data_IF_348646706245
#
_entry.id   IF_348646706245
#
_cell.length_a   1.000
_cell.length_b   1.000
_cell.length_c   1.000
_cell.angle_alpha   90.00
_cell.angle_beta   90.00
_cell.angle_gamma   90.00
#
_symmetry.space_group_name_H-M   'P 1'
#
loop_
_entity.id
_entity.type
_entity.pdbx_description
1 polymer ?
#
# COMPACT_ATOMS: atom_id res chain seq x y z
N UNK A 1 30.18 11.06 1.32
CA UNK A 1 29.77 12.66 0.10
C UNK A 1 28.09 12.03 -0.12
N UNK A 2 27.44 12.25 0.65
CA UNK A 2 26.08 11.81 0.09
C UNK A 2 25.34 13.02 -0.72
N UNK A 3 25.35 12.24 -2.05
CA UNK A 3 24.67 13.24 -3.21
C UNK A 3 23.38 13.60 -2.52
N UNK A 4 22.92 15.17 -3.18
CA UNK A 4 21.90 15.84 -2.52
C UNK A 4 21.11 15.22 -3.60
N UNK A 5 19.72 14.41 -2.94
CA UNK A 5 18.51 13.77 -3.64
C UNK A 5 17.91 15.11 -4.62
N UNK A 6 18.27 14.79 -5.87
CA UNK A 6 17.36 15.81 -6.81
C UNK A 6 15.86 15.76 -6.60
N UNK A 7 15.31 17.15 -5.87
CA UNK A 7 13.90 17.05 -6.09
C UNK A 7 12.99 16.73 -7.21
N UNK A 8 12.52 15.58 -6.92
CA UNK A 8 11.51 14.31 -7.39
C UNK A 8 10.22 14.94 -7.67
N UNK A 9 10.10 15.10 -8.98
CA UNK A 9 9.01 15.73 -9.98
C UNK A 9 7.63 15.18 -9.82
N UNK A 10 6.72 16.03 -10.17
CA UNK A 10 5.56 15.05 -10.39
C UNK A 10 5.36 14.10 -11.43
N UNK A 11 6.34 14.14 -12.51
CA UNK A 11 5.95 13.21 -13.42
C UNK A 11 6.94 11.92 -13.57
N UNK A 12 7.54 12.09 -12.10
CA UNK A 12 8.48 10.60 -12.06
C UNK A 12 7.52 10.04 -11.50
N UNK A 13 8.24 8.56 -11.38
CA UNK A 13 7.25 7.35 -11.61
C UNK A 13 7.15 7.16 -10.26
N UNK A 14 6.03 6.19 -9.38
CA UNK A 14 5.95 5.92 -8.17
C UNK A 14 6.86 4.73 -8.29
N UNK A 15 7.87 4.76 -6.94
CA UNK A 15 9.16 4.19 -6.85
C UNK A 15 8.94 3.56 -5.29
N UNK A 16 8.60 4.26 -4.33
CA UNK A 16 7.60 3.29 -3.56
C UNK A 16 6.35 3.01 -2.81
N UNK A 17 5.71 2.12 -2.07
CA UNK A 17 4.40 2.20 -1.57
C UNK A 17 4.55 1.34 -0.11
N UNK A 18 4.11 2.44 0.95
CA UNK A 18 3.63 2.36 1.66
C UNK A 18 2.47 1.72 1.85
N UNK A 19 1.82 0.33 2.78
CA UNK A 19 0.51 0.10 3.20
C UNK A 19 0.73 0.45 4.53
N UNK A 20 -0.38 0.75 4.95
CA UNK A 20 -0.75 1.26 6.82
C UNK A 20 -2.13 -0.12 6.90
N UNK A 21 -2.37 -0.44 8.10
CA UNK A 21 -3.20 -0.95 8.88
C UNK A 21 -2.62 -0.22 10.19
N UNK A 22 -4.20 -0.99 11.67
CA UNK A 22 -3.68 -1.11 12.60
C UNK A 22 -2.38 -1.52 13.24
N UNK A 23 -2.83 -2.32 13.42
CA UNK A 23 -1.77 -3.44 14.20
C UNK A 23 -0.16 -4.04 13.48
N UNK A 24 -0.23 -3.78 11.95
CA UNK A 24 0.77 -4.99 11.19
C UNK A 24 0.93 -5.72 10.70
N UNK A 25 0.06 -6.98 11.23
CA UNK A 25 0.04 -8.38 11.77
C UNK A 25 -1.30 -8.98 10.60
N UNK A 26 -2.04 -8.37 9.72
CA UNK A 26 -3.15 -8.98 8.84
C UNK A 26 -3.31 -8.33 7.93
N UNK A 27 -3.78 -7.21 7.43
CA UNK A 27 -4.09 -6.39 6.03
C UNK A 27 -2.67 -6.20 5.31
N UNK A 28 -2.17 -4.70 5.77
CA UNK A 28 -1.21 -4.56 5.25
C UNK A 28 0.38 -5.32 5.07
N UNK A 29 0.74 -6.39 5.77
CA UNK A 29 1.57 -7.33 5.26
C UNK A 29 1.18 -8.29 4.73
N UNK A 30 -0.01 -8.58 4.18
CA UNK A 30 -1.05 -9.16 2.92
C UNK A 30 -0.45 -8.56 1.73
N UNK A 31 -0.68 -6.99 1.87
CA UNK A 31 -0.49 -6.17 1.04
C UNK A 31 1.03 -5.70 0.44
N UNK A 32 1.94 -5.81 1.17
CA UNK A 32 2.99 -5.21 0.86
C UNK A 32 3.68 -6.62 0.43
N UNK A 33 3.58 -7.98 0.91
CA UNK A 33 4.34 -8.87 1.06
C UNK A 33 3.69 -9.70 -0.75
N UNK A 34 2.46 -9.28 -1.10
CA UNK A 34 1.68 -9.52 -2.23
C UNK A 34 2.22 -8.53 -3.61
N UNK A 35 2.61 -7.45 -2.57
CA UNK A 35 2.85 -6.37 -4.18
C UNK A 35 4.15 -6.51 -4.07
N UNK A 36 5.29 -6.78 -3.44
CA UNK A 36 6.57 -7.05 -3.24
C UNK A 36 7.00 -7.94 -4.48
N UNK A 37 6.09 -9.46 -4.20
CA UNK A 37 6.42 -10.48 -4.68
C UNK A 37 6.02 -10.17 -6.42
N UNK A 38 4.92 -9.41 -6.66
CA UNK A 38 4.07 -8.95 -8.09
C UNK A 38 5.23 -8.36 -8.75
N UNK A 39 5.75 -7.14 -7.95
CA UNK A 39 6.63 -5.88 -8.61
C UNK A 39 7.91 -5.66 -8.19
N UNK A 40 9.07 -6.53 -8.38
CA UNK A 40 10.34 -7.17 -8.26
C UNK A 40 11.20 -5.84 -8.48
N UNK A 41 11.62 -4.83 -7.83
CA UNK A 41 12.93 -3.94 -7.63
C UNK A 41 11.98 -2.97 -6.69
N UNK A 42 10.31 -2.77 -6.91
CA UNK A 42 9.77 -1.52 -6.48
C UNK A 42 9.73 -1.62 -4.67
N UNK A 43 10.00 -0.47 -4.11
CA UNK A 43 10.23 -0.03 -2.77
C UNK A 43 8.91 -0.47 -2.40
N UNK A 44 8.34 -1.60 -1.38
CA UNK A 44 7.34 -2.23 -0.74
C UNK A 44 7.54 -2.02 0.59
N UNK A 45 6.27 -1.51 1.27
CA UNK A 45 6.72 -1.29 2.90
C UNK A 45 5.61 -1.58 3.44
N UNK A 46 5.43 -1.64 4.94
CA UNK A 46 3.76 -1.87 5.52
C UNK A 46 4.56 -1.47 6.80
N UNK A 47 3.34 -0.90 7.58
CA UNK A 47 3.53 -0.22 8.77
C UNK A 47 2.23 -0.55 9.87
N UNK A 48 1.73 0.06 11.00
CA UNK A 48 0.55 -0.12 11.39
C UNK A 48 0.55 1.00 12.46
N UNK A 49 -0.75 2.01 12.51
CA UNK A 49 -0.98 3.03 13.34
C UNK A 49 -0.81 3.00 15.06
N UNK A 50 -0.77 1.55 15.81
CA UNK A 50 -0.83 0.85 16.65
C UNK A 50 0.01 -0.56 16.23
N UNK A 51 0.87 -0.43 16.15
CA UNK A 51 1.72 -1.69 15.75
C UNK A 51 1.52 -2.96 17.41
N UNK A 52 2.02 -4.40 16.60
CA UNK A 52 2.21 -4.88 17.93
C UNK A 52 3.31 -5.41 17.39
N UNK A 53 4.47 -4.34 17.10
CA UNK A 53 6.20 -4.81 17.16
C UNK A 53 6.83 -5.78 16.96
N UNK A 54 7.50 -6.68 16.07
CA UNK A 54 8.08 -7.92 15.96
C UNK A 54 7.20 -8.91 16.30
N UNK A 55 5.65 -8.62 15.98
CA UNK A 55 5.09 -9.97 15.91
C UNK A 55 5.16 -10.42 14.12
N UNK A 56 4.86 -11.93 13.74
CA UNK A 56 4.73 -12.52 12.67
C UNK A 56 3.28 -11.69 11.92
N UNK A 57 3.38 -12.15 10.80
CA UNK A 57 1.50 -12.37 10.33
C UNK A 57 0.94 -13.38 10.90
N UNK A 58 -0.15 -12.68 11.26
CA UNK A 58 -1.29 -13.54 11.74
C UNK A 58 -1.97 -14.62 11.07
N UNK A 59 -1.63 -15.77 11.13
CA UNK A 59 -1.91 -17.34 11.12
C UNK A 59 -2.94 -17.57 9.96
N UNK A 60 -4.40 -16.46 9.93
CA UNK A 60 -5.21 -17.12 9.11
C UNK A 60 -4.40 -16.30 7.63
N UNK A 61 -4.20 -15.12 8.17
CA UNK A 61 -3.92 -14.12 6.90
C UNK A 61 -2.47 -14.93 6.37
N UNK A 62 -1.39 -15.14 6.94
CA UNK A 62 -0.56 -16.04 6.32
C UNK A 62 -1.12 -17.28 5.33
N UNK A 63 -1.92 -17.61 5.70
CA UNK A 63 -2.22 -19.47 5.15
C UNK A 63 -3.00 -18.54 4.21
N UNK A 64 -3.73 -17.22 4.26
CA UNK A 64 -4.25 -16.62 2.57
C UNK A 64 -2.77 -16.76 1.66
N UNK A 65 -2.28 -15.57 2.57
CA UNK A 65 -0.86 -15.35 1.64
C UNK A 65 -0.71 -16.62 0.55
N UNK A 66 -0.21 -17.53 1.56
CA UNK A 66 0.30 -18.69 1.54
C UNK A 66 -0.39 -19.45 -0.08
N UNK A 67 -1.83 -19.29 -0.27
CA UNK A 67 -2.82 -19.70 -1.25
C UNK A 67 -2.62 -19.04 -2.44
N UNK A 68 -1.42 -17.94 -2.07
CA UNK A 68 -1.10 -17.40 -3.47
C UNK A 68 0.76 -17.42 -3.64
N UNK A 69 1.11 -18.60 -3.36
CA UNK A 69 2.30 -18.91 -3.90
C UNK A 69 3.38 -18.08 -3.04
N UNK A 70 3.08 -16.95 -1.77
CA UNK A 70 3.73 -16.23 -1.31
C UNK A 70 3.97 -16.58 0.23
N UNK A 71 5.33 -16.50 0.44
CA UNK A 71 5.53 -16.76 1.85
C UNK A 71 5.40 -15.53 3.00
N UNK A 72 5.13 -15.97 4.24
CA UNK A 72 5.55 -15.04 5.28
C UNK A 72 6.59 -14.77 6.01
N UNK A 73 7.56 -15.97 6.09
CA UNK A 73 8.67 -15.92 6.64
C UNK A 73 9.29 -14.69 7.24
N UNK A 74 9.96 -14.51 8.03
CA UNK A 74 10.77 -13.18 8.53
C UNK A 74 9.93 -12.02 8.69
N UNK A 75 8.55 -11.65 8.07
CA UNK A 75 8.15 -10.45 8.35
C UNK A 75 7.51 -10.40 10.04
N UNK A 76 7.75 -8.86 10.07
CA UNK A 76 8.04 -8.63 11.68
C UNK A 76 7.11 -7.24 11.29
N UNK A 77 6.34 -7.06 12.17
CA UNK A 77 5.17 -5.58 12.60
C UNK A 77 6.46 -4.59 13.03
N UNK A 78 6.11 -3.70 12.88
CA UNK A 78 6.30 -2.35 13.34
C UNK A 78 5.89 -1.03 12.77
N UNK A 79 5.88 -0.52 13.87
CA UNK A 79 4.85 1.09 14.15
C UNK A 79 5.54 2.12 12.93
N UNK A 80 4.52 2.93 12.72
CA UNK A 80 4.30 3.63 11.58
C UNK A 80 4.85 5.00 12.37
N UNK A 81 6.22 5.30 11.83
CA UNK A 81 6.67 6.63 12.05
C UNK A 81 6.39 7.77 10.98
N UNK A 82 6.93 8.80 11.25
CA UNK A 82 6.82 9.93 10.51
C UNK A 82 7.55 9.73 8.92
N UNK A 83 8.86 9.53 9.36
CA UNK A 83 9.87 9.24 8.00
C UNK A 83 9.07 8.40 7.14
N UNK A 84 8.41 7.08 7.46
CA UNK A 84 7.93 6.18 6.77
C UNK A 84 7.20 6.60 5.47
N UNK A 85 6.12 8.11 6.35
CA UNK A 85 5.12 8.78 5.57
C UNK A 85 5.99 9.65 4.01
N UNK A 86 7.14 9.45 4.07
CA UNK A 86 8.20 10.09 3.10
C UNK A 86 7.26 9.36 1.34
N UNK A 87 7.02 7.86 1.20
CA UNK A 87 6.80 7.35 0.49
C UNK A 87 5.70 8.12 -0.54
N UNK A 88 6.05 7.34 -2.15
CA UNK A 88 5.41 8.09 -2.92
C UNK A 88 3.78 8.01 -3.03
N UNK A 89 3.39 6.74 -2.45
CA UNK A 89 2.18 6.35 -2.38
C UNK A 89 1.83 5.51 -1.09
N UNK A 90 1.09 6.13 -0.55
CA UNK A 90 0.38 5.45 1.16
C UNK A 90 -0.74 4.78 0.98
N UNK A 91 -1.18 3.46 1.05
CA UNK A 91 -2.68 3.01 0.73
C UNK A 91 -2.68 2.79 2.58
N UNK A 92 -4.00 2.99 3.00
CA UNK A 92 -4.31 2.53 4.01
C UNK A 92 -5.74 1.46 3.86
N UNK A 93 -5.96 1.02 4.87
CA UNK A 93 -6.91 -0.07 4.62
C UNK A 93 -8.65 0.72 5.36
N UNK A 94 -8.25 2.10 6.07
CA UNK A 94 -10.08 2.53 6.34
C UNK A 94 -9.98 3.97 5.63
N UNK A 95 -10.58 4.74 5.70
CA UNK A 95 -10.96 6.05 6.37
C UNK A 95 -10.74 6.67 7.64
N UNK A 96 -10.44 5.76 8.40
CA UNK A 96 -9.99 6.32 10.41
C UNK A 96 -8.35 6.47 10.26
N UNK A 97 -8.01 5.21 9.52
CA UNK A 97 -6.47 5.14 9.48
C UNK A 97 -5.76 6.29 8.43
N UNK A 98 -6.30 6.29 7.67
CA UNK A 98 -6.22 8.05 6.74
C UNK A 98 -6.35 8.89 7.53
N UNK A 99 -7.52 9.41 8.00
CA UNK A 99 -7.27 10.50 9.51
C UNK A 99 -6.31 10.72 10.30
N UNK A 100 -5.63 9.23 10.95
CA UNK A 100 -4.46 9.19 11.77
C UNK A 100 -3.45 9.24 11.07
N UNK A 101 -3.57 8.71 9.95
CA UNK A 101 -2.26 9.11 9.16
C UNK A 101 -1.52 10.94 8.93
N UNK A 102 -3.38 11.38 8.42
CA UNK A 102 -3.30 13.21 8.34
C UNK A 102 -2.76 13.91 9.51
N UNK A 103 -3.16 13.74 10.48
CA UNK A 103 -3.08 14.18 11.93
C UNK A 103 -1.85 14.16 12.14
N UNK A 104 -0.66 13.01 12.26
CA UNK A 104 0.81 12.54 12.16
C UNK A 104 1.62 13.69 11.25
N UNK A 105 1.20 13.95 9.87
CA UNK A 105 1.23 14.57 9.17
C UNK A 105 0.54 14.93 7.68
N UNK A 106 0.44 16.29 7.79
CA UNK A 106 -0.84 16.90 6.48
C UNK A 106 -0.20 16.45 5.44
N UNK A 107 1.13 17.14 5.38
CA UNK A 107 1.48 16.60 4.53
C UNK A 107 1.62 15.44 3.27
N UNK A 108 1.81 14.25 3.93
CA UNK A 108 1.19 13.26 2.81
C UNK A 108 -0.13 13.39 2.36
N UNK A 109 -1.01 14.09 2.82
CA UNK A 109 -2.75 13.89 2.28
C UNK A 109 -2.31 14.11 0.55
N UNK A 110 -1.40 14.42 -0.19
CA UNK A 110 -1.39 14.07 -1.79
C UNK A 110 -0.76 13.31 -2.14
N UNK A 111 -0.35 11.70 -1.06
CA UNK A 111 0.19 10.46 -1.33
C UNK A 111 -0.55 9.37 -0.56
N UNK A 112 -1.86 9.94 0.20
CA UNK A 112 -2.17 8.79 1.15
C UNK A 112 -3.86 8.85 0.43
N UNK A 113 -3.94 7.58 0.28
CA UNK A 113 -5.41 7.26 -0.39
C UNK A 113 -5.99 5.99 0.36
N UNK A 114 -6.97 5.51 -0.18
CA UNK A 114 -7.90 4.08 0.57
C UNK A 114 -7.57 2.73 -0.27
N UNK A 115 -6.86 1.94 -0.37
CA UNK A 115 -6.37 0.23 -0.84
C UNK A 115 -8.33 0.44 -1.56
N UNK A 116 -9.50 -0.11 -0.92
CA UNK A 116 -10.71 0.14 -1.46
C UNK A 116 -11.03 1.33 -2.62
N UNK A 117 -9.95 1.63 -2.62
CA UNK A 117 -10.61 2.79 -3.66
C UNK A 117 -9.24 3.22 -5.23
N UNK A 118 -8.83 1.79 -4.99
CA UNK A 118 -8.05 1.46 -6.14
C UNK A 118 -8.63 1.29 -7.54
N UNK A 119 -9.64 1.04 -7.53
CA UNK A 119 -10.38 0.75 -8.68
C UNK A 119 -10.05 2.73 -9.37
N UNK A 120 -10.62 3.66 -8.40
CA UNK A 120 -10.92 5.13 -9.27
C UNK A 120 -9.42 5.55 -9.50
N UNK A 121 -8.59 5.19 -8.69
CA UNK A 121 -6.85 5.43 -9.11
C UNK A 121 -6.62 4.75 -10.60
N UNK A 122 -7.35 3.44 -10.82
CA UNK A 122 -6.98 2.90 -12.16
C UNK A 122 -8.13 3.49 -13.27
N UNK A 123 -9.14 3.66 -13.21
CA UNK A 123 -9.86 5.06 -14.11
C UNK A 123 -9.36 5.70 -14.59
N UNK A 124 -8.45 6.44 -13.54
CA UNK A 124 -8.14 8.06 -13.74
C UNK A 124 -6.92 8.02 -14.44
N UNK A 125 -5.71 6.81 -14.34
CA UNK A 125 -4.41 6.48 -14.92
C UNK A 125 -5.18 6.41 -15.98
N UNK A 126 -5.87 5.55 -16.61
CA UNK A 126 -6.13 4.68 -17.30
C UNK A 126 -4.95 3.83 -18.13
N UNK A 127 -4.16 3.84 -19.45
CA UNK A 127 -3.46 3.03 -20.14
C UNK A 127 -1.97 3.92 -19.62
N UNK A 128 -2.01 4.96 -18.95
CA UNK A 128 -0.29 5.90 -19.11
C UNK A 128 -0.02 5.18 -17.87
N UNK A 129 0.94 5.43 -17.70
CA UNK A 129 2.39 5.25 -16.71
C UNK A 129 1.78 6.02 -15.36
N UNK A 130 1.78 4.92 -13.80
CA UNK A 130 1.69 5.99 -12.73
C UNK A 130 2.78 6.59 -12.34
N UNK A 131 2.32 8.00 -12.11
CA UNK A 131 3.20 8.67 -11.50
C UNK A 131 2.84 9.50 -10.47
N UNK A 132 3.95 10.46 -9.56
CA UNK A 132 3.48 11.04 -8.40
C UNK A 132 2.25 12.37 -8.80
N UNK A 133 2.26 12.63 -9.91
CA UNK A 133 1.48 13.76 -10.13
C UNK A 133 -0.16 13.01 -10.59
N UNK A 134 0.08 11.77 -10.88
CA UNK A 134 -1.71 11.41 -10.71
C UNK A 134 -2.03 10.69 -9.24
N UNK A 135 -1.01 10.05 -8.43
CA UNK A 135 -1.85 10.10 -7.26
C UNK A 135 -2.27 11.36 -6.71
N UNK A 136 -1.28 12.10 -6.76
CA UNK A 136 -1.65 13.49 -6.11
C UNK A 136 -2.94 14.09 -6.31
N UNK A 137 -3.47 13.87 -7.66
CA UNK A 137 -4.61 14.47 -8.37
C UNK A 137 -6.08 13.53 -7.42
N UNK A 138 -5.16 11.80 -7.41
CA UNK A 138 -6.34 11.02 -6.99
C UNK A 138 -6.59 11.28 -5.72
N UNK A 139 -5.63 11.45 -4.92
CA UNK A 139 -6.01 11.30 -3.44
C UNK A 139 -6.32 12.99 -2.94
N UNK A 140 -6.28 13.95 -3.98
CA UNK A 140 -7.36 15.04 -4.15
C UNK A 140 -9.02 14.94 -3.97
N UNK A 141 -8.79 14.25 -4.94
CA UNK A 141 -10.48 13.55 -5.43
C UNK A 141 -10.89 12.73 -4.57
N UNK A 142 -10.12 12.04 -4.25
CA UNK A 142 -10.34 10.48 -3.29
C UNK A 142 -10.93 11.07 -1.93
N UNK A 143 -11.78 11.77 -2.01
CA UNK A 143 -12.55 11.53 -0.49
C UNK A 143 -14.11 11.32 -0.01
N UNK A 144 -14.29 9.91 -0.60
CA UNK A 144 -15.46 9.78 -0.07
C UNK A 144 -15.09 8.55 0.96
N UNK A 145 -15.96 8.26 1.91
CA UNK A 145 -15.95 7.58 3.12
C UNK A 145 -16.52 5.88 2.12
N UNK A 146 -16.60 5.01 3.01
CA UNK A 146 -16.63 3.83 2.37
C UNK A 146 -15.76 3.31 1.83
N UNK A 147 -16.03 1.76 1.60
CA UNK A 147 -15.27 0.94 1.01
C UNK A 147 -13.92 0.45 1.78
N UNK A 148 -13.91 0.92 2.96
CA UNK A 148 -13.21 0.23 4.25
C UNK A 148 -13.14 -1.25 4.06
N UNK A 149 -11.50 -2.07 4.31
CA UNK A 149 -11.22 -3.43 4.03
C UNK A 149 -11.34 -3.71 5.63
N UNK A 150 -12.56 -4.77 5.43
CA UNK A 150 -12.69 -5.52 7.31
C UNK A 150 -11.90 -5.48 7.73
N UNK A 151 -11.58 -5.64 9.28
CA UNK A 151 -10.40 -5.71 10.03
C UNK A 151 -10.32 -7.28 10.51
N UNK A 152 -9.81 -7.92 9.90
CA UNK A 152 -10.14 -9.79 10.05
C UNK A 152 -9.25 -10.21 11.43
N UNK A 153 -8.77 -9.35 12.54
CA UNK A 153 -7.50 -9.60 13.40
C UNK A 153 -8.13 -9.80 14.40
N UNK A 154 -8.14 -11.59 14.65
CA UNK A 154 -8.76 -12.34 15.95
C UNK A 154 -10.17 -12.55 15.21
N UNK A 155 -10.49 -12.77 13.81
CA UNK A 155 -11.75 -13.44 13.75
C UNK A 155 -11.82 -14.77 12.84
N UNK A 156 -12.96 -15.13 12.23
CA UNK A 156 -12.92 -16.40 11.89
C UNK A 156 -12.36 -16.40 10.59
N UNK A 157 -11.89 -17.59 9.92
CA UNK A 157 -11.14 -17.69 8.88
C UNK A 157 -11.90 -17.40 7.21
N UNK A 158 -13.26 -17.29 7.67
CA UNK A 158 -14.19 -16.61 6.62
C UNK A 158 -13.70 -14.74 6.51
N UNK A 159 -13.96 -14.77 7.50
CA UNK A 159 -12.97 -13.07 7.52
C UNK A 159 -11.91 -12.63 7.29
N UNK A 160 -11.00 -13.63 7.42
CA UNK A 160 -9.71 -13.57 6.83
C UNK A 160 -9.34 -13.47 5.50
N UNK A 161 -10.44 -14.74 4.58
CA UNK A 161 -10.64 -14.81 2.97
C UNK A 161 -11.13 -13.98 2.88
N UNK A 162 -12.15 -13.38 3.52
CA UNK A 162 -12.79 -11.99 2.59
C UNK A 162 -11.98 -10.72 2.21
N UNK A 163 -10.85 -10.03 3.73
CA UNK A 163 -9.99 -9.46 4.03
C UNK A 163 -9.24 -9.40 2.39
N UNK A 164 -8.97 -11.08 2.31
CA UNK A 164 -7.44 -11.01 1.94
C UNK A 164 -7.71 -11.11 0.29
N UNK A 165 -9.80 -11.39 -0.31
CA UNK A 165 -9.74 -11.35 -1.48
C UNK A 165 -9.57 -9.99 -2.22
N UNK A 166 -10.65 -8.99 -1.18
CA UNK A 166 -10.25 -7.63 -1.30
C UNK A 166 -9.13 -7.06 -1.64
N UNK A 167 -7.83 -7.47 -0.58
CA UNK A 167 -6.55 -7.29 -0.95
C UNK A 167 -5.72 -7.54 -1.82
N UNK A 168 -6.07 -8.66 -2.74
CA UNK A 168 -5.17 -9.04 -3.43
C UNK A 168 -6.10 -8.87 -4.98
N UNK A 169 -7.44 -8.46 -5.06
CA UNK A 169 -7.88 -7.73 -6.43
C UNK A 169 -7.25 -6.57 -6.25
N UNK A 170 -7.45 -5.21 -5.32
CA UNK A 170 -6.70 -4.14 -5.36
C UNK A 170 -5.25 -4.22 -5.58
N UNK A 171 -4.35 -4.91 -5.07
CA UNK A 171 -2.54 -5.05 -4.88
C UNK A 171 -2.91 -5.51 -6.55
N UNK A 172 -3.81 -6.38 -6.99
CA UNK A 172 -3.13 -6.87 -8.49
C UNK A 172 -3.55 -6.06 -9.47
N UNK A 173 -4.54 -5.25 -9.14
CA UNK A 173 -5.07 -4.12 -10.28
C UNK A 173 -3.73 -3.12 -10.03
N UNK A 174 -2.90 -2.63 -8.66
CA UNK A 174 -2.31 -1.63 -8.22
C UNK A 174 -0.67 -2.01 -9.05
N UNK A 175 -0.36 -3.67 -8.63
CA UNK A 175 0.67 -4.11 -10.06
C UNK A 175 0.80 -4.07 -11.28
N UNK A 176 -0.57 -4.38 -11.41
CA UNK A 176 -0.73 -4.01 -13.30
C UNK A 176 -0.52 -2.43 -13.73
N UNK A 177 -0.53 -1.30 -12.51
CA UNK A 177 -0.67 -0.26 -13.09
C UNK A 177 1.02 -0.02 -12.78
N UNK A 178 2.19 -0.25 -11.87
CA UNK A 178 3.34 -0.14 -11.94
C UNK A 178 3.75 -0.99 -12.77
N UNK A 179 3.72 -2.11 -13.30
CA UNK A 179 4.85 -2.59 -14.31
C UNK A 179 4.24 -1.86 -15.67
N UNK A 180 3.54 -0.84 -15.59
CA UNK A 180 3.53 -0.01 -17.08
C UNK A 180 4.68 1.13 -16.85
N UNK A 181 5.16 1.14 -16.11
CA UNK A 181 5.93 2.58 -15.19
C UNK A 181 7.07 2.09 -15.63
N UNK A 182 7.64 0.47 -15.93
CA UNK A 182 8.92 0.26 -15.64
C UNK A 182 9.49 0.30 -17.14
N UNK A 183 8.52 -0.08 -17.87
CA UNK A 183 8.57 -0.23 -19.84
C UNK A 183 8.97 1.13 -20.39
N UNK A 184 9.42 2.24 -19.72
CA UNK A 184 9.89 3.09 -21.00
C UNK A 184 11.43 3.53 -20.30
N UNK A 185 12.40 2.56 -19.41
CA UNK A 185 13.42 3.03 -19.42
C UNK A 185 14.53 2.10 -19.82
N UNK A 186 14.17 1.66 -20.76
CA UNK A 186 14.71 0.29 -21.77
C UNK A 186 15.34 1.15 -23.27
N UNK A 187 14.88 2.09 -23.07
CA UNK A 187 15.06 2.69 -24.95
C UNK A 187 15.12 3.94 -25.47
N UNK A 188 17.00 4.49 -24.15
CA UNK A 188 17.31 5.59 -24.08
C UNK A 188 18.74 4.98 -24.10
#
# INVERSE_FOLDING_TARGET
>A
MTEPLTPRSADDPVRSVLFVCTGNVCRSPFAELLLRDRVPGLAVSSRGTYALVGQGMERQMAGQLALLGVGSDGFRSRQLQVEDLSADLVLVMSGRQRNLVLEESPAAARRTGLLGHLPELTAQVGDRPLNRGAVAAWTRASAPAGRDIPDPYRRSEQAAAQSARMIQEHVTALAALLRRSGTEDTAR
#
